data_IF_521411758738
#
_entry.id   IF_521411758738
#
_cell.length_a   1.000
_cell.length_b   1.000
_cell.length_c   1.000
_cell.angle_alpha   90.00
_cell.angle_beta   90.00
_cell.angle_gamma   90.00
#
_symmetry.space_group_name_H-M   'P 1'
#
loop_
_entity.id
_entity.type
_entity.pdbx_description
1 polymer ?
#
# COMPACT_ATOMS: atom_id res chain seq x y z
N UNK A 1 17.10 -39.34 -14.95
CA UNK A 1 17.93 -38.73 -15.13
C UNK A 1 18.39 -37.63 -13.91
N UNK A 2 18.97 -37.98 -13.28
CA UNK A 2 19.37 -36.88 -12.50
C UNK A 2 20.75 -35.87 -12.62
N UNK A 3 20.20 -34.53 -12.70
CA UNK A 3 21.19 -33.59 -12.76
C UNK A 3 22.68 -33.58 -11.67
N UNK A 4 23.33 -33.94 -12.03
CA UNK A 4 24.66 -34.04 -11.38
C UNK A 4 25.16 -33.03 -10.23
N UNK A 5 25.11 -33.50 -8.92
CA UNK A 5 25.87 -32.67 -7.64
C UNK A 5 27.00 -31.43 -8.40
N UNK A 6 27.56 -32.04 -9.26
CA UNK A 6 28.42 -31.08 -9.88
C UNK A 6 28.09 -29.43 -10.20
N UNK A 7 27.03 -29.39 -10.81
CA UNK A 7 26.03 -28.36 -11.86
C UNK A 7 25.68 -27.18 -10.26
N UNK A 8 25.25 -28.02 -8.88
CA UNK A 8 24.92 -26.90 -8.14
C UNK A 8 25.41 -25.10 -7.80
N UNK A 9 27.00 -25.62 -7.71
CA UNK A 9 27.76 -24.08 -7.52
C UNK A 9 27.26 -23.50 -8.07
N UNK A 10 27.72 -23.95 -9.44
CA UNK A 10 28.06 -23.09 -11.00
C UNK A 10 26.55 -22.48 -11.31
N UNK A 11 25.11 -23.43 -11.36
CA UNK A 11 23.54 -22.48 -11.17
C UNK A 11 23.84 -21.33 -10.09
N UNK A 12 24.12 -22.08 -8.67
CA UNK A 12 24.42 -20.83 -7.73
C UNK A 12 25.09 -19.84 -8.15
N UNK A 13 26.34 -19.81 -8.44
CA UNK A 13 27.18 -18.83 -8.99
C UNK A 13 26.76 -18.09 -10.29
N UNK A 14 25.55 -18.62 -11.11
CA UNK A 14 25.37 -17.91 -12.49
C UNK A 14 23.94 -17.56 -11.81
N UNK A 15 23.15 -17.54 -11.05
CA UNK A 15 21.96 -16.92 -10.03
C UNK A 15 22.75 -15.97 -9.26
N UNK A 16 24.08 -15.77 -8.75
CA UNK A 16 24.81 -14.78 -8.28
C UNK A 16 24.91 -13.94 -8.66
N UNK A 17 25.43 -14.20 -10.47
CA UNK A 17 25.63 -13.29 -11.43
C UNK A 17 24.13 -13.01 -12.22
N UNK A 18 23.40 -13.16 -11.98
CA UNK A 18 22.26 -12.20 -12.23
C UNK A 18 22.41 -11.23 -11.60
N UNK A 19 22.69 -9.97 -12.02
CA UNK A 19 23.00 -8.61 -11.72
C UNK A 19 21.98 -8.24 -10.29
N UNK A 20 22.50 -8.40 -9.33
CA UNK A 20 21.68 -8.19 -8.18
C UNK A 20 21.05 -6.81 -8.23
N UNK A 21 19.83 -6.78 -8.67
CA UNK A 21 19.36 -5.17 -9.00
C UNK A 21 19.22 -4.53 -7.67
N UNK A 22 20.07 -3.49 -8.58
CA UNK A 22 20.46 -2.21 -7.99
C UNK A 22 20.05 -1.26 -7.80
N UNK A 23 18.95 -1.27 -6.69
CA UNK A 23 17.66 0.07 -6.33
C UNK A 23 18.52 0.73 -5.49
N UNK A 24 18.88 1.80 -5.42
CA UNK A 24 19.85 3.14 -4.82
C UNK A 24 18.58 4.17 -5.16
N UNK A 25 17.31 4.53 -3.94
CA UNK A 25 16.67 5.29 -4.22
C UNK A 25 17.37 6.47 -3.06
N UNK A 26 17.03 7.60 -3.51
CA UNK A 26 17.78 8.66 -2.72
C UNK A 26 16.58 9.87 -2.53
N UNK A 27 15.51 9.39 -1.30
CA UNK A 27 14.63 9.99 -1.55
C UNK A 27 14.72 11.00 0.54
N UNK A 28 14.69 12.08 -0.40
CA UNK A 28 15.64 13.19 0.73
C UNK A 28 14.10 13.94 1.13
N UNK A 29 13.26 14.29 2.36
CA UNK A 29 12.80 15.41 2.61
C UNK A 29 12.50 17.08 2.39
N UNK A 30 11.70 17.43 1.89
CA UNK A 30 12.38 18.82 2.21
C UNK A 30 12.78 19.79 3.62
N UNK A 31 13.84 20.54 3.07
CA UNK A 31 14.21 21.37 4.78
C UNK A 31 12.99 21.76 5.69
N UNK A 32 12.65 22.10 7.10
CA UNK A 32 11.57 22.35 7.16
C UNK A 32 10.60 22.36 6.99
N UNK A 33 9.75 21.33 6.57
CA UNK A 33 8.38 21.08 6.64
C UNK A 33 7.81 20.47 8.19
N UNK A 34 6.76 21.62 8.55
CA UNK A 34 6.06 20.74 9.39
C UNK A 34 4.95 19.83 9.29
N UNK A 35 4.97 18.79 9.48
CA UNK A 35 4.02 17.41 9.52
C UNK A 35 3.02 17.55 10.60
N UNK A 36 2.16 18.21 10.08
CA UNK A 36 0.77 17.52 11.01
C UNK A 36 0.41 16.08 10.78
N UNK A 37 0.06 15.21 11.19
CA UNK A 37 -1.14 14.31 10.66
C UNK A 37 -2.22 15.11 10.61
N UNK A 38 -3.01 14.96 9.27
CA UNK A 38 -4.55 15.39 9.66
C UNK A 38 -4.84 14.86 11.21
N UNK A 39 -5.94 15.30 11.56
CA UNK A 39 -7.13 14.70 12.54
C UNK A 39 -7.26 13.45 11.44
N UNK A 40 -7.98 12.46 12.56
CA UNK A 40 -8.89 11.52 11.98
C UNK A 40 -10.37 11.99 11.50
N UNK A 41 -10.39 12.01 9.65
CA UNK A 41 -11.85 12.11 9.14
C UNK A 41 -13.20 11.10 10.40
N UNK A 42 -12.59 10.60 10.98
CA UNK A 42 -13.78 9.93 11.66
C UNK A 42 -12.79 9.19 13.03
N UNK A 43 -13.40 10.14 13.70
CA UNK A 43 -13.35 9.57 15.44
C UNK A 43 -14.21 8.33 15.50
N UNK A 44 -13.09 6.93 16.59
CA UNK A 44 -13.96 6.59 17.55
C UNK A 44 -14.37 6.74 18.59
N UNK A 45 -15.62 6.50 18.22
CA UNK A 45 -17.22 6.47 19.27
C UNK A 45 -17.11 5.40 19.90
N UNK A 46 -18.00 5.81 21.11
CA UNK A 46 -18.41 4.75 22.06
C UNK A 46 -20.13 4.53 21.83
N UNK A 47 -19.89 2.84 20.99
CA UNK A 47 -21.57 2.93 20.65
C UNK A 47 -21.71 1.76 21.75
N UNK A 48 -22.78 1.66 22.32
CA UNK A 48 -23.11 0.38 23.56
C UNK A 48 -22.06 0.02 24.22
N UNK A 49 -20.96 1.11 24.79
CA UNK A 49 -19.84 0.75 25.64
C UNK A 49 -19.35 0.13 24.79
N UNK A 50 -19.14 0.34 23.69
CA UNK A 50 -17.81 -0.47 22.75
C UNK A 50 -17.37 0.48 21.70
N UNK A 51 -15.86 0.66 21.29
CA UNK A 51 -15.45 1.11 20.26
C UNK A 51 -16.05 1.47 19.16
N UNK A 52 -16.51 1.91 17.91
CA UNK A 52 -16.38 1.67 16.94
C UNK A 52 -16.78 3.30 16.11
N UNK A 53 -16.17 2.84 14.50
CA UNK A 53 -15.80 3.84 13.67
C UNK A 53 -17.41 4.10 12.77
N UNK A 54 -17.96 4.99 12.85
CA UNK A 54 -19.46 5.19 12.16
C UNK A 54 -19.16 5.55 10.55
N UNK A 55 -20.07 5.43 10.03
CA UNK A 55 -19.58 5.41 8.40
C UNK A 55 -21.15 4.87 7.90
N UNK A 56 -21.19 5.96 6.65
CA UNK A 56 -22.31 5.50 6.15
C UNK A 56 -22.22 4.49 4.91
N UNK A 57 -23.15 3.21 4.51
CA UNK A 57 -23.34 2.53 3.39
C UNK A 57 -22.89 2.95 2.21
N UNK A 58 -23.06 4.19 1.78
CA UNK A 58 -22.68 4.71 0.56
C UNK A 58 -20.72 5.18 0.51
N UNK A 59 -21.15 5.13 2.07
CA UNK A 59 -19.34 5.49 1.96
C UNK A 59 -18.43 4.28 1.56
N UNK A 60 -19.20 3.10 2.23
CA UNK A 60 -18.62 1.62 1.79
C UNK A 60 -18.22 0.76 0.46
N UNK A 61 -19.64 1.48 -0.41
CA UNK A 61 -19.98 0.69 -1.69
C UNK A 61 -19.00 1.41 -2.39
N UNK A 62 -18.91 3.07 -2.42
CA UNK A 62 -17.89 3.67 -3.10
C UNK A 62 -16.30 3.15 -2.93
N UNK A 63 -16.35 3.12 -1.70
CA UNK A 63 -14.79 2.21 -1.35
C UNK A 63 -14.41 0.86 -2.61
N UNK A 64 -16.15 0.14 -2.24
CA UNK A 64 -15.68 -1.11 -2.75
C UNK A 64 -15.59 -1.05 -4.21
N UNK A 65 -16.50 -0.36 -4.86
CA UNK A 65 -16.61 0.01 -6.35
C UNK A 65 -15.04 0.64 -6.74
N UNK A 66 -14.24 1.31 -5.89
CA UNK A 66 -13.20 2.08 -6.20
C UNK A 66 -12.18 0.83 -6.43
N UNK A 67 -12.34 -0.48 -5.20
CA UNK A 67 -11.65 -1.16 -5.62
C UNK A 67 -11.69 -2.60 -6.78
N UNK A 68 -13.39 -2.41 -6.93
CA UNK A 68 -13.13 -3.21 -8.30
C UNK A 68 -12.86 -2.52 -9.24
N UNK A 69 -12.73 -1.36 -9.93
CA UNK A 69 -12.64 -0.29 -10.75
C UNK A 69 -10.54 -0.94 -10.91
N UNK A 70 -10.51 -0.91 -9.34
CA UNK A 70 -8.33 -0.55 -9.81
C UNK A 70 -8.62 -2.44 -9.66
N UNK A 71 -8.89 -3.22 -9.81
CA UNK A 71 -9.09 -4.53 -9.98
C UNK A 71 -8.92 -4.61 -11.35
N UNK A 72 -10.16 -4.09 -12.19
CA UNK A 72 -10.41 -4.34 -13.55
C UNK A 72 -8.82 -3.52 -14.23
N UNK A 73 -8.59 -2.85 -13.88
CA UNK A 73 -7.33 -1.72 -13.96
C UNK A 73 -6.23 -2.94 -13.88
N UNK A 74 -5.64 -3.86 -13.06
CA UNK A 74 -5.00 -4.30 -12.46
C UNK A 74 -5.01 -5.93 -13.84
N UNK A 75 -6.19 -6.09 -13.84
CA UNK A 75 -6.42 -7.46 -14.32
C UNK A 75 -6.39 -7.35 -15.95
N UNK A 76 -6.30 -6.08 -16.62
CA UNK A 76 -6.09 -5.34 -17.81
C UNK A 76 -4.85 -5.83 -18.45
N UNK A 77 -4.19 -7.28 -18.39
CA UNK A 77 -3.26 -7.65 -19.46
C UNK A 77 -1.61 -7.51 -19.08
N UNK A 78 -1.38 -7.49 -18.06
CA UNK A 78 0.04 -8.49 -17.75
C UNK A 78 0.50 -8.68 -16.05
N UNK A 79 0.13 -10.41 -15.71
CA UNK A 79 0.31 -10.70 -14.51
C UNK A 79 1.29 -9.98 -13.73
N UNK A 80 3.01 -9.39 -14.37
CA UNK A 80 3.82 -9.24 -13.44
C UNK A 80 3.99 -8.01 -13.10
N UNK A 81 3.08 -7.76 -12.38
CA UNK A 81 3.32 -5.96 -11.65
C UNK A 81 3.79 -6.35 -10.10
N UNK A 82 4.40 -5.53 -9.89
CA UNK A 82 4.91 -5.32 -8.30
C UNK A 82 3.76 -4.45 -7.33
N UNK A 83 3.01 -4.63 -6.99
CA UNK A 83 2.40 -3.71 -6.25
C UNK A 83 2.95 -3.09 -5.28
N UNK A 84 3.01 -1.57 -4.85
CA UNK A 84 4.11 -1.19 -4.00
C UNK A 84 2.69 -0.05 -2.95
N UNK A 85 2.75 -0.23 -1.77
CA UNK A 85 1.47 0.60 -0.67
C UNK A 85 2.49 1.31 0.14
N UNK A 86 2.78 2.58 0.41
CA UNK A 86 3.09 3.14 1.14
C UNK A 86 1.67 3.32 2.86
N UNK A 87 2.50 3.95 3.90
CA UNK A 87 1.44 3.81 4.73
C UNK A 87 0.14 4.16 4.78
N UNK A 88 -0.21 5.39 4.59
CA UNK A 88 -1.63 5.58 3.77
C UNK A 88 -2.71 4.71 2.93
N UNK A 89 -1.85 4.26 2.16
CA UNK A 89 -2.74 3.09 1.31
C UNK A 89 -2.63 1.55 1.70
N UNK A 90 -2.27 1.52 2.93
CA UNK A 90 -2.40 0.16 3.49
C UNK A 90 -3.58 -0.35 3.47
N UNK A 91 -4.40 0.54 3.70
CA UNK A 91 -5.73 -0.25 3.69
C UNK A 91 -6.27 -0.76 2.83
N UNK A 92 -6.40 0.12 1.50
CA UNK A 92 -6.60 -0.23 0.18
C UNK A 92 -5.46 -1.50 -0.21
N UNK A 93 -4.66 -1.25 -0.25
CA UNK A 93 -3.69 -2.53 -0.40
C UNK A 93 -4.19 -3.77 0.64
N UNK A 94 -4.49 -4.10 1.53
CA UNK A 94 -4.92 -4.92 2.25
C UNK A 94 -6.25 -5.14 1.56
N UNK A 95 -7.27 -4.59 1.08
CA UNK A 95 -8.50 -4.78 -0.07
C UNK A 95 -7.92 -5.41 -1.31
N UNK A 96 -7.53 -4.89 -2.04
CA UNK A 96 -6.80 -5.30 -2.89
C UNK A 96 -6.25 -6.68 -2.86
N UNK A 97 -5.49 -7.22 -2.03
CA UNK A 97 -4.70 -8.33 -1.26
C UNK A 97 -6.15 -9.52 -0.62
N UNK A 98 -6.83 -8.85 -0.23
CA UNK A 98 -7.79 -9.84 -0.19
C UNK A 98 -9.42 -9.92 -1.01
N UNK A 99 -9.51 -9.08 -2.04
CA UNK A 99 -10.47 -9.31 -3.22
C UNK A 99 -9.70 -10.58 -3.65
N UNK A 100 -8.80 -10.69 -3.82
CA UNK A 100 -7.74 -11.59 -4.64
C UNK A 100 -7.36 -12.88 -4.06
N UNK A 101 -6.87 -12.66 -3.00
CA UNK A 101 -6.52 -14.00 -1.81
C UNK A 101 -7.23 -13.95 -0.67
N UNK A 102 -8.17 -14.41 -0.69
CA UNK A 102 -9.66 -14.68 0.90
C UNK A 102 -8.34 -15.68 1.75
N UNK A 103 -7.92 -16.29 1.40
CA UNK A 103 -7.26 -16.75 2.45
C UNK A 103 -5.92 -15.86 2.92
N UNK A 104 -5.30 -15.19 2.05
CA UNK A 104 -4.10 -14.56 2.68
C UNK A 104 -4.25 -13.77 3.92
N UNK A 105 -3.94 -13.98 4.71
CA UNK A 105 -4.02 -12.94 6.08
C UNK A 105 -2.59 -11.83 5.68
N UNK A 106 -3.17 -10.33 6.06
CA UNK A 106 -2.41 -9.15 6.25
C UNK A 106 -2.15 -8.21 6.97
N UNK A 107 -2.20 -9.38 8.33
CA UNK A 107 -1.87 -9.25 9.55
C UNK A 107 -0.26 -9.41 9.68
N UNK A 108 0.06 -8.57 10.83
CA UNK A 108 1.16 -9.18 11.71
C UNK A 108 2.75 -9.62 11.32
N UNK A 109 3.22 -9.10 10.41
CA UNK A 109 4.61 -9.21 10.40
C UNK A 109 4.87 -7.63 9.83
N UNK A 110 5.88 -7.18 10.41
CA UNK A 110 6.40 -5.70 10.18
C UNK A 110 7.68 -5.52 9.67
N UNK A 111 8.17 -6.12 9.16
CA UNK A 111 9.61 -6.32 8.48
C UNK A 111 8.73 -6.59 7.31
N UNK A 112 9.47 -5.49 5.93
CA UNK A 112 8.87 -5.59 4.15
C UNK A 112 8.63 -6.97 3.96
N UNK A 113 7.46 -7.56 3.99
CA UNK A 113 6.91 -8.47 3.38
C UNK A 113 6.56 -8.83 1.99
N UNK A 114 7.85 -8.53 0.89
CA UNK A 114 6.87 -9.09 -0.53
C UNK A 114 6.65 -10.26 -0.36
N UNK A 115 5.66 -10.38 -0.65
CA UNK A 115 5.02 -11.73 -1.13
C UNK A 115 4.32 -11.92 -2.83
N UNK A 116 4.22 -12.90 -3.09
CA UNK A 116 3.50 -13.46 -4.17
C UNK A 116 1.91 -13.79 -4.21
N UNK A 117 1.32 -13.31 -5.05
CA UNK A 117 -0.26 -13.98 -4.75
C UNK A 117 -0.47 -15.21 -5.98
N UNK A 118 -0.70 -15.86 -5.09
CA UNK A 118 -0.38 -16.96 -6.13
C UNK A 118 -1.69 -17.58 -7.38
N UNK A 119 -2.83 -16.93 -7.37
CA UNK A 119 -4.07 -16.07 -8.53
C UNK A 119 -3.83 -15.76 -9.36
N UNK A 120 -3.33 -15.21 -9.76
CA UNK A 120 -2.87 -13.39 -10.19
C UNK A 120 -1.50 -13.71 -10.74
N UNK A 121 -0.56 -13.99 -10.06
CA UNK A 121 0.93 -14.03 -10.46
C UNK A 121 1.31 -12.92 -10.55
N UNK A 122 0.85 -11.80 -10.12
CA UNK A 122 1.59 -10.65 -9.03
C UNK A 122 2.32 -10.58 -7.73
N UNK A 123 2.87 -9.46 -7.33
CA UNK A 123 3.21 -9.46 -6.70
C UNK A 123 3.66 -8.33 -6.10
N UNK A 124 3.02 -8.31 -4.45
CA UNK A 124 2.56 -7.64 -3.54
C UNK A 124 4.17 -6.67 -2.53
N UNK A 125 3.94 -6.02 -2.57
CA UNK A 125 5.24 -5.48 -1.50
C UNK A 125 4.86 -3.94 -0.46
N UNK A 126 5.08 -4.50 0.16
CA UNK A 126 3.44 -3.54 1.65
C UNK A 126 4.91 -2.64 2.54
N UNK A 127 4.55 -1.57 2.26
CA UNK A 127 6.07 -0.29 2.89
C UNK A 127 5.15 0.19 3.80
N UNK A 128 5.83 -0.48 5.23
CA UNK A 128 5.48 0.51 6.42
C UNK A 128 6.49 1.85 6.76
N UNK A 129 6.25 2.74 5.93
CA UNK A 129 7.07 3.97 6.02
C UNK A 129 6.38 5.00 6.10
N UNK A 130 7.04 5.97 6.25
CA UNK A 130 6.33 7.48 6.84
C UNK A 130 7.29 8.33 5.67
N UNK A 131 7.13 9.29 5.26
CA UNK A 131 7.79 9.90 4.17
C UNK A 131 9.03 10.82 4.86
N UNK A 132 8.71 10.95 6.58
CA UNK A 132 9.63 11.39 7.30
C UNK A 132 10.75 10.79 8.37
N UNK A 133 10.55 9.43 8.01
CA UNK A 133 11.42 8.37 8.67
C UNK A 133 13.16 8.69 8.09
N UNK A 134 13.75 8.33 8.87
CA UNK A 134 15.29 8.44 8.41
C UNK A 134 15.59 7.11 7.99
N UNK A 135 16.35 7.39 6.76
CA UNK A 135 16.46 5.71 5.94
C UNK A 135 15.24 5.49 5.44
N UNK A 136 14.32 6.23 4.74
CA UNK A 136 13.40 6.04 3.77
C UNK A 136 13.59 5.71 2.79
N UNK A 137 15.12 6.12 2.18
CA UNK A 137 15.64 5.25 1.07
C UNK A 137 15.36 3.78 1.21
N UNK A 138 16.84 3.23 2.40
CA UNK A 138 17.04 2.05 2.64
C UNK A 138 15.64 1.20 2.70
N UNK A 139 14.02 1.70 2.99
CA UNK A 139 13.45 1.10 3.47
C UNK A 139 12.05 0.45 2.31
N UNK A 140 12.17 1.90 1.45
CA UNK A 140 11.61 1.72 -0.08
C UNK A 140 12.38 1.15 -0.53
N UNK A 141 13.31 1.23 -1.07
CA UNK A 141 14.71 0.63 -1.61
C UNK A 141 14.65 -1.06 -1.81
N UNK A 142 14.65 -1.40 -0.49
CA UNK A 142 14.76 -2.83 -0.05
C UNK A 142 13.83 -3.75 -0.15
N UNK A 143 12.69 -2.67 0.25
CA UNK A 143 11.38 -3.44 -0.44
C UNK A 143 10.72 -3.82 -1.39
N UNK A 144 11.10 -2.52 -2.60
CA UNK A 144 10.99 -2.86 -3.92
C UNK A 144 11.97 -4.04 -4.69
N UNK A 145 13.29 -3.83 -4.18
CA UNK A 145 14.32 -4.93 -4.43
C UNK A 145 14.17 -6.50 -3.72
N UNK A 146 13.44 -6.59 -2.92
CA UNK A 146 12.77 -7.84 -2.44
C UNK A 146 11.78 -8.62 -3.46
N UNK A 147 10.63 -7.25 -3.51
CA UNK A 147 9.45 -7.31 -4.92
C UNK A 147 9.92 -7.91 -6.10
N UNK A 148 10.93 -7.08 -6.54
CA UNK A 148 10.99 -7.45 -7.97
C UNK A 148 12.33 -9.10 -7.86
N UNK A 149 12.58 -9.50 -7.09
CA UNK A 149 13.42 -10.37 -6.75
C UNK A 149 12.42 -11.53 -6.65
N UNK A 150 11.67 -11.79 -5.80
CA UNK A 150 9.99 -12.05 -5.67
C UNK A 150 8.90 -12.26 -6.85
N UNK A 151 9.22 -11.55 -7.96
CA UNK A 151 8.52 -11.14 -8.69
C UNK A 151 8.78 -11.98 -9.98
N UNK A 152 8.59 -13.01 -10.29
CA UNK A 152 8.50 -14.01 -11.56
C UNK A 152 10.20 -13.97 -11.97
N UNK A 153 11.33 -13.93 -10.63
CA UNK A 153 12.53 -14.15 -11.22
C UNK A 153 13.01 -12.69 -12.04
N UNK A 154 13.16 -12.05 -12.05
CA UNK A 154 13.36 -10.75 -12.48
C UNK A 154 12.93 -9.71 -13.41
N UNK A 155 11.84 -10.63 -14.16
CA UNK A 155 10.57 -10.30 -14.85
C UNK A 155 9.25 -9.18 -15.46
N UNK A 156 9.41 -8.84 -14.06
CA UNK A 156 8.53 -8.18 -13.80
C UNK A 156 8.82 -6.40 -14.30
N UNK A 157 8.10 -5.86 -15.09
CA UNK A 157 8.61 -4.38 -15.43
C UNK A 157 7.19 -3.44 -15.30
N UNK A 158 5.69 -3.66 -14.82
CA UNK A 158 4.79 -2.66 -14.48
C UNK A 158 5.09 -2.82 -12.62
N UNK A 159 4.96 -1.37 -12.57
CA UNK A 159 5.04 -1.20 -10.62
C UNK A 159 3.87 -0.69 -10.45
N UNK A 160 2.93 -1.10 -9.40
CA UNK A 160 1.76 -0.27 -9.40
C UNK A 160 2.21 0.41 -7.79
N UNK A 161 2.12 1.83 -7.82
CA UNK A 161 2.13 2.27 -6.31
C UNK A 161 0.98 3.07 -5.92
N UNK A 162 0.96 2.36 -4.77
CA UNK A 162 -0.82 2.89 -4.30
C UNK A 162 -0.64 4.29 -3.36
N UNK A 163 -1.47 4.98 -3.68
CA UNK A 163 -1.14 6.26 -2.57
C UNK A 163 -3.03 6.66 -1.87
N UNK A 164 -3.06 7.42 -1.35
CA UNK A 164 -4.31 8.42 -1.29
C UNK A 164 -4.07 9.58 -1.10
N UNK A 165 -5.32 10.88 -1.50
CA UNK A 165 -5.50 12.15 -1.26
C UNK A 165 -5.02 12.96 -0.32
N UNK A 166 -4.81 11.93 0.93
CA UNK A 166 -4.57 12.83 2.26
C UNK A 166 -3.24 12.93 2.58
N UNK A 167 -2.15 11.90 2.01
CA UNK A 167 -0.99 12.02 2.17
C UNK A 167 -0.60 12.70 0.20
N UNK A 168 -1.37 12.75 -0.02
CA UNK A 168 -0.54 13.81 -1.86
C UNK A 168 -0.11 14.74 -1.82
N UNK A 169 -0.13 15.51 -0.41
CA UNK A 169 0.68 16.75 -0.16
C UNK A 169 2.21 16.64 -0.17
N UNK A 170 2.44 14.83 -0.10
CA UNK A 170 4.11 14.29 -0.10
C UNK A 170 4.23 13.39 -1.34
N UNK A 171 3.75 13.21 -2.57
CA UNK A 171 3.36 13.28 -3.91
C UNK A 171 4.41 13.94 -4.05
N UNK A 172 4.35 15.26 -4.36
CA UNK A 172 5.00 16.67 -5.49
C UNK A 172 6.09 16.43 -4.72
N UNK A 173 6.95 15.84 -3.97
CA UNK A 173 8.19 15.42 -3.81
C UNK A 173 8.58 14.61 -3.88
N UNK A 174 8.20 13.44 -3.28
CA UNK A 174 8.28 12.39 -3.33
C UNK A 174 8.61 11.55 -4.47
N UNK A 175 7.39 11.47 -5.65
CA UNK A 175 7.23 10.68 -6.47
C UNK A 175 8.30 11.17 -7.93
N UNK A 176 8.92 12.33 -7.76
CA UNK A 176 9.92 12.56 -8.75
C UNK A 176 11.28 11.99 -8.19
N UNK A 177 11.45 11.69 -7.34
CA UNK A 177 12.60 10.75 -6.67
C UNK A 177 12.18 9.47 -6.83
N UNK A 178 11.24 9.42 -6.57
CA UNK A 178 10.81 7.59 -6.98
C UNK A 178 10.75 7.49 -7.93
N UNK A 179 10.66 8.30 -8.94
CA UNK A 179 10.73 7.88 -10.29
C UNK A 179 12.31 7.63 -10.95
N UNK A 180 13.05 9.09 -10.48
CA UNK A 180 14.25 8.89 -10.84
C UNK A 180 14.78 7.43 -10.19
N UNK A 181 14.85 6.95 -9.34
CA UNK A 181 14.81 5.82 -8.43
C UNK A 181 14.63 4.28 -9.00
N UNK A 182 13.66 4.46 -9.95
CA UNK A 182 13.05 3.52 -10.86
C UNK A 182 13.57 3.63 -12.37
N UNK A 183 14.20 4.54 -12.75
CA UNK A 183 15.25 4.79 -14.06
C UNK A 183 16.47 3.66 -13.83
N UNK A 184 16.75 3.63 -12.70
CA UNK A 184 17.97 2.69 -12.80
C UNK A 184 17.89 1.33 -12.53
N UNK A 185 16.34 1.18 -12.17
CA UNK A 185 15.81 0.02 -12.39
C UNK A 185 15.40 -0.66 -13.96
N UNK A 186 14.96 0.48 -14.87
CA UNK A 186 14.48 0.92 -15.97
C UNK A 186 15.99 0.53 -17.05
N UNK A 187 17.45 0.79 -16.42
CA UNK A 187 18.03 0.87 -16.85
C UNK A 187 18.80 -0.80 -16.78
N UNK A 188 18.71 -1.44 -15.55
CA UNK A 188 19.17 -2.75 -15.52
C UNK A 188 17.75 -4.16 -16.23
N UNK A 189 16.43 -2.96 -16.52
CA UNK A 189 15.42 -3.64 -16.80
C UNK A 189 14.74 -4.08 -18.02
N UNK A 190 15.24 -2.65 -19.13
CA UNK A 190 14.32 -2.40 -20.23
C UNK A 190 13.44 -1.32 -18.93
N UNK A 191 12.31 -1.29 -19.97
CA UNK A 191 11.02 -0.44 -20.19
C UNK A 191 10.43 -0.33 -19.01
N UNK A 192 10.66 0.86 -18.14
CA UNK A 192 9.17 0.08 -16.83
C UNK A 192 8.14 1.06 -16.96
N UNK A 193 7.14 0.42 -16.47
CA UNK A 193 5.49 1.04 -16.29
C UNK A 193 5.06 1.40 -15.11
N UNK A 194 5.48 2.42 -14.70
CA UNK A 194 4.80 2.71 -13.20
C UNK A 194 3.28 3.27 -13.35
N UNK A 195 2.68 2.77 -12.78
CA UNK A 195 1.33 3.01 -12.49
C UNK A 195 0.62 3.37 -11.29
N UNK A 196 0.59 5.14 -10.99
CA UNK A 196 0.50 5.32 -10.10
C UNK A 196 -1.14 5.10 -10.03
N UNK A 197 -1.66 4.54 -8.35
CA UNK A 197 -3.46 4.92 -8.26
C UNK A 197 -3.16 5.59 -7.21
N UNK A 198 -4.06 6.39 -7.07
CA UNK A 198 -4.02 7.42 -5.88
C UNK A 198 -5.78 7.10 -5.62
N UNK A 199 -6.19 6.89 -4.37
CA UNK A 199 -7.96 6.93 -3.78
C UNK A 199 -7.87 8.80 -3.40
N UNK A 200 -8.71 9.08 -4.25
CA UNK A 200 -9.59 10.90 -4.12
C UNK A 200 -10.37 10.68 -2.96
N UNK A 201 -11.00 11.49 -2.16
CA UNK A 201 -11.83 12.33 -1.59
C UNK A 201 -12.72 13.26 -1.93
N UNK A 202 -13.93 13.18 -1.82
CA UNK A 202 -14.96 14.10 -2.86
C UNK A 202 -14.99 14.04 -3.92
N UNK A 203 -14.31 13.17 -5.09
CA UNK A 203 -14.27 13.81 -6.19
C UNK A 203 -14.82 12.70 -6.89
N UNK A 204 -15.98 12.20 -7.07
CA UNK A 204 -16.27 10.96 -8.18
C UNK A 204 -15.54 10.45 -9.42
N UNK A 205 -15.35 9.43 -10.09
CA UNK A 205 -14.72 9.15 -11.10
C UNK A 205 -12.92 9.32 -11.43
N UNK A 206 -12.57 8.57 -12.44
CA UNK A 206 -11.47 8.19 -12.82
C UNK A 206 -10.57 9.26 -13.88
N UNK A 207 -9.57 9.76 -13.22
CA UNK A 207 -8.56 10.68 -14.29
C UNK A 207 -7.33 9.90 -14.60
N UNK A 208 -6.92 9.67 -15.69
CA UNK A 208 -5.42 9.51 -15.71
C UNK A 208 -4.64 10.54 -16.75
N UNK A 209 -3.62 10.54 -15.73
CA UNK A 209 -2.37 11.63 -16.53
C UNK A 209 -1.20 10.66 -17.06
N UNK A 210 -0.73 10.86 -17.85
CA UNK A 210 0.47 10.23 -18.51
C UNK A 210 1.65 11.38 -18.78
N UNK A 211 2.71 10.36 -18.44
CA UNK A 211 3.80 11.51 -18.33
C UNK A 211 5.24 10.17 -18.77
N UNK A 212 6.00 10.73 -19.78
CA UNK A 212 7.55 9.64 -19.65
C UNK A 212 8.53 10.73 -19.57
N UNK A 213 8.81 9.36 -18.42
CA UNK A 213 9.94 9.89 -17.96
C UNK A 213 11.55 9.18 -18.15
N UNK A 214 12.26 9.11 -18.79
CA UNK A 214 13.30 8.25 -19.58
C UNK A 214 12.66 7.08 -20.06
N UNK A 215 13.07 5.71 -19.52
CA UNK A 215 12.69 5.13 -19.70
C UNK A 215 11.66 4.07 -18.68
N UNK A 216 11.05 5.41 -18.20
CA UNK A 216 9.70 5.11 -17.18
C UNK A 216 8.92 5.65 -17.72
N UNK A 217 7.68 5.01 -18.09
CA UNK A 217 6.32 5.39 -18.52
C UNK A 217 5.21 5.69 -17.44
N UNK A 218 5.48 6.53 -17.21
CA UNK A 218 4.66 7.27 -15.55
C UNK A 218 2.97 7.17 -15.95
N UNK A 219 2.42 6.38 -15.51
CA UNK A 219 0.54 6.49 -15.14
C UNK A 219 -0.15 6.46 -14.45
N UNK A 220 -1.20 7.74 -14.06
CA UNK A 220 -1.48 7.93 -12.44
C UNK A 220 -3.09 7.89 -12.86
N UNK A 221 -3.60 6.69 -12.21
CA UNK A 221 -5.17 6.85 -12.02
C UNK A 221 -6.02 7.37 -10.95
N UNK A 222 -6.06 8.60 -10.98
CA UNK A 222 -7.21 9.20 -9.54
C UNK A 222 -8.50 8.42 -9.30
N UNK A 223 -8.68 7.68 -8.79
CA UNK A 223 -10.68 6.85 -8.00
C UNK A 223 -10.89 7.73 -6.95
N UNK A 224 -12.03 8.06 -7.35
CA UNK A 224 -12.67 8.92 -6.55
C UNK A 224 -13.80 8.08 -5.38
N UNK A 225 -13.43 8.25 -4.14
CA UNK A 225 -14.47 7.90 -2.99
C UNK A 225 -15.10 8.74 -2.25
N UNK A 226 -16.31 8.26 -1.77
CA UNK A 226 -16.60 9.28 -1.14
C UNK A 226 -15.97 10.02 0.26
N UNK A 227 -15.10 8.70 0.94
CA UNK A 227 -14.73 9.06 2.07
C UNK A 227 -13.40 8.07 2.48
N UNK A 228 -12.41 8.57 2.66
CA UNK A 228 -11.24 7.89 3.01
C UNK A 228 -10.93 7.04 4.61
N UNK A 229 -12.03 6.60 4.80
CA UNK A 229 -11.94 6.56 6.51
C UNK A 229 -10.62 5.09 6.71
N UNK A 230 -9.96 4.91 5.69
CA UNK A 230 -9.03 3.60 5.92
C UNK A 230 -7.48 4.92 6.26
N UNK A 231 -7.11 6.15 5.69
CA UNK A 231 -6.09 6.56 6.17
C UNK A 231 -5.77 7.23 7.67
N UNK A 232 -7.48 8.08 7.47
CA UNK A 232 -7.15 9.15 9.08
C UNK A 232 -7.43 8.58 10.61
N UNK A 233 -7.67 7.26 10.51
CA UNK A 233 -7.44 6.74 11.52
C UNK A 233 -6.44 5.90 12.17
N UNK A 234 -5.52 5.99 12.91
CA UNK A 234 -4.13 5.14 13.33
C UNK A 234 -4.70 3.76 13.31
N UNK A 235 -5.77 3.52 13.89
CA UNK A 235 -6.70 2.09 14.57
C UNK A 235 -6.70 1.41 13.20
N UNK A 236 -6.99 2.26 12.24
CA UNK A 236 -7.24 1.56 10.77
C UNK A 236 -5.79 1.09 9.65
N UNK A 237 -5.25 1.92 10.31
CA UNK A 237 -3.94 1.25 9.75
C UNK A 237 -3.28 0.28 10.82
N UNK A 238 -3.36 -0.38 11.99
CA UNK A 238 -3.14 -0.87 13.03
C UNK A 238 -1.87 -1.12 13.02
N UNK A 239 -0.86 0.25 13.35
CA UNK A 239 0.37 0.25 12.76
C UNK A 239 1.00 1.09 13.98
N UNK A 240 1.58 0.39 15.16
CA UNK A 240 2.10 1.22 16.29
C UNK A 240 3.29 1.16 16.17
N UNK A 241 3.92 2.71 15.41
CA UNK A 241 5.04 2.98 15.23
C UNK A 241 6.02 3.39 15.88
N UNK A 242 5.88 2.99 17.44
CA UNK A 242 6.45 3.04 18.58
C UNK A 242 7.03 1.58 18.81
N UNK A 243 6.64 0.73 18.30
CA UNK A 243 7.13 -0.65 17.96
C UNK A 243 8.15 -0.72 17.15
N UNK A 244 8.03 -0.44 16.35
CA UNK A 244 8.91 -0.13 15.21
C UNK A 244 10.41 0.51 15.93
N UNK A 245 11.47 0.18 16.35
CA UNK A 245 12.68 0.16 17.10
C UNK A 245 13.79 1.11 15.99
N UNK A 246 13.24 0.89 15.21
CA UNK A 246 14.06 1.62 14.22
C UNK A 246 13.64 2.83 13.18
N UNK A 247 12.32 3.35 13.66
CA UNK A 247 11.78 4.44 13.21
C UNK A 247 12.13 5.95 13.73
N UNK A 248 13.56 6.63 13.56
CA UNK A 248 13.69 7.80 14.17
C UNK A 248 12.76 9.03 12.85
N UNK A 249 12.49 10.12 13.37
CA UNK A 249 12.26 11.02 12.73
C UNK A 249 13.79 12.00 12.06
N UNK A 250 13.75 11.95 11.03
CA UNK A 250 14.87 13.00 10.40
C UNK A 250 15.08 13.87 11.03
N UNK A 251 16.43 14.71 11.49
CA UNK A 251 16.62 15.66 11.66
C UNK A 251 15.58 16.81 11.21
N UNK A 252 15.19 17.65 12.44
CA UNK A 252 14.56 19.01 11.84
C UNK A 252 13.41 18.80 11.20
N UNK A 253 12.45 17.43 11.52
CA UNK A 253 11.22 17.38 11.30
C UNK A 253 10.27 17.91 12.69
N UNK A 254 9.51 18.64 12.10
CA UNK A 254 8.60 19.01 13.39
C UNK A 254 7.12 18.64 13.03
N UNK A 255 6.67 17.51 14.29
CA UNK A 255 5.50 17.61 13.70
C UNK A 255 4.86 16.46 14.98
N UNK A 256 3.63 15.93 15.16
CA UNK A 256 2.87 15.01 15.89
C UNK A 256 2.24 14.29 15.30
N UNK A 257 3.08 13.15 15.17
CA UNK A 257 2.59 11.72 14.84
C UNK A 257 1.55 11.07 15.98
N UNK A 258 0.18 11.42 15.17
CA UNK A 258 -0.71 10.48 16.59
C UNK A 258 -0.49 9.03 16.14
N UNK A 259 0.30 8.46 17.12
CA UNK A 259 0.13 7.08 17.40
C UNK A 259 -0.93 6.64 18.44
N UNK A 260 -1.83 5.86 18.61
CA UNK A 260 -2.73 5.56 19.37
C UNK A 260 -1.29 5.13 20.42
N UNK A 261 -1.80 4.89 21.99
CA UNK A 261 -1.09 4.23 22.94
C UNK A 261 -1.15 2.63 23.21
N UNK A 262 -2.37 2.15 22.02
CA UNK A 262 -3.07 1.12 22.29
C UNK A 262 -3.18 0.80 20.08
N UNK A 263 -3.18 -0.67 20.36
CA UNK A 263 -4.77 -0.89 19.36
C UNK A 263 -5.79 -0.69 20.03
N UNK A 264 -6.83 0.04 19.21
CA UNK A 264 -8.28 -0.50 19.69
C UNK A 264 -8.76 -1.24 18.77
N UNK A 265 -9.23 -2.47 18.88
CA UNK A 265 -10.33 -3.09 17.97
C UNK A 265 -11.44 -2.40 18.36
N UNK A 266 -11.91 -1.66 16.86
CA UNK A 266 -13.07 -0.71 16.38
C UNK A 266 -13.83 -1.51 15.92
N UNK A 267 -15.19 -1.44 16.00
CA UNK A 267 -16.22 -1.85 14.92
C UNK A 267 -16.51 -0.86 14.41
N UNK A 268 -17.20 -1.23 12.90
CA UNK A 268 -18.05 -0.54 12.37
C UNK A 268 -19.52 -0.32 12.29
N UNK A 269 -19.56 0.69 12.42
CA UNK A 269 -21.09 1.39 12.57
C UNK A 269 -21.50 1.68 11.29
N UNK A 270 -22.53 0.94 10.61
CA UNK A 270 -22.88 1.16 8.97
C UNK A 270 -24.53 1.45 9.36
N UNK A 271 -24.64 2.93 8.64
CA UNK A 271 -26.10 3.80 8.44
C UNK A 271 -26.29 3.31 7.30
N UNK A 272 -28.04 2.70 6.99
CA UNK A 272 -28.20 2.79 5.78
C UNK A 272 -29.73 3.35 6.27
N UNK A 273 -29.99 4.73 5.57
CA UNK A 273 -31.53 5.17 5.98
C UNK A 273 -31.77 5.35 7.81
N UNK A 274 -32.50 5.29 7.84
CA UNK A 274 -33.41 4.44 9.46
C UNK A 274 -32.25 2.93 10.37
N UNK A 275 -31.52 2.59 9.90
CA UNK A 275 -31.16 1.45 10.29
C UNK A 275 -29.74 1.50 10.41
N UNK A 276 -28.96 0.83 11.35
CA UNK A 276 -27.79 0.99 12.12
C UNK A 276 -27.23 -0.94 12.58
N UNK A 277 -26.03 -0.89 11.92
CA UNK A 277 -25.91 -2.04 11.72
C UNK A 277 -24.25 -2.09 12.46
N UNK A 278 -23.50 -2.71 13.66
CA UNK A 278 -22.71 -2.75 13.71
C UNK A 278 -22.03 -4.21 13.65
N UNK A 279 -21.06 -3.90 12.82
CA UNK A 279 -20.18 -5.35 13.02
C UNK A 279 -19.15 -5.47 13.52
N UNK A 280 -18.80 -6.23 14.11
CA UNK A 280 -17.51 -6.32 15.25
C UNK A 280 -16.56 -7.33 14.81
N UNK A 281 -15.03 -6.79 15.14
CA UNK A 281 -13.93 -7.71 14.74
C UNK A 281 -14.60 -9.14 15.42
N UNK A 282 -13.54 -10.17 14.41
CA UNK A 282 -13.65 -11.25 15.03
C UNK A 282 -12.53 -11.31 16.26
N UNK A 283 -12.42 -12.41 16.75
CA UNK A 283 -10.94 -12.75 17.47
C UNK A 283 -9.95 -12.85 16.82
N UNK A 284 -9.08 -12.21 17.63
CA UNK A 284 -7.57 -10.95 16.73
C UNK A 284 -7.64 -10.54 15.84
N UNK A 285 -8.66 -9.90 15.03
CA UNK A 285 -9.00 -9.83 13.62
C UNK A 285 -8.80 -7.83 13.94
N UNK A 286 -7.70 -7.37 13.48
CA UNK A 286 -7.77 -6.01 13.93
C UNK A 286 -8.99 -5.04 12.55
N UNK A 287 -9.18 -3.81 13.42
CA UNK A 287 -9.83 -2.48 12.60
C UNK A 287 -10.39 -2.83 11.44
N UNK A 288 -8.73 -2.67 10.69
CA UNK A 288 -7.99 -2.72 9.69
C UNK A 288 -8.51 -4.01 8.67
N UNK A 289 -8.56 -5.08 9.33
CA UNK A 289 -9.18 -6.53 8.69
C UNK A 289 -10.53 -6.67 8.60
N UNK A 290 -10.53 -6.14 9.68
CA UNK A 290 -12.51 -5.79 9.83
C UNK A 290 -12.85 -5.37 8.29
N UNK A 291 -12.75 -4.19 8.42
CA UNK A 291 -12.77 -2.94 7.25
C UNK A 291 -12.39 -3.71 5.75
N UNK A 292 -11.14 -4.08 5.59
CA UNK A 292 -10.93 -4.82 4.38
C UNK A 292 -11.61 -6.06 4.00
N UNK A 293 -11.92 -6.80 4.98
CA UNK A 293 -13.33 -8.14 4.48
C UNK A 293 -14.70 -7.49 4.34
N UNK A 294 -15.14 -5.96 4.82
CA UNK A 294 -16.54 -5.67 4.96
C UNK A 294 -16.63 -5.08 3.24
N UNK A 295 -15.38 -4.80 2.68
CA UNK A 295 -15.06 -3.96 1.53
C UNK A 295 -15.57 -5.31 0.52
N UNK A 296 -14.16 -6.37 1.15
CA UNK A 296 -14.44 -7.60 0.17
C UNK A 296 -15.72 -8.40 -0.02
N UNK A 297 -16.44 -8.21 0.92
CA UNK A 297 -17.69 -8.43 1.07
C UNK A 297 -18.86 -7.39 -0.05
N UNK A 298 -18.57 -6.68 0.26
CA UNK A 298 -19.61 -5.37 -0.66
C UNK A 298 -18.79 -5.29 -2.27
N UNK A 299 -17.66 -5.35 -2.36
CA UNK A 299 -17.07 -5.76 -4.02
C UNK A 299 -17.65 -7.16 -4.50
N UNK A 300 -18.18 -8.13 -3.88
CA UNK A 300 -19.10 -9.31 -4.56
C UNK A 300 -20.16 -9.08 -4.68
N UNK A 301 -20.88 -8.37 -3.99
CA UNK A 301 -22.81 -8.84 -3.72
C UNK A 301 -23.26 -7.59 -5.16
N UNK A 302 -22.47 -6.49 -5.56
CA UNK A 302 -22.72 -5.67 -6.61
C UNK A 302 -21.34 -6.04 -7.76
#
# INVERSE_FOLDING_TARGET
MGLELSQRPVLKQALEQRQELKLVLKIAPPDGWSFREPPPTKEIETYKGKPAIRIQRSELESFADAVKNILQLLGQVDPRVVLVSMRGAIPLFRCLVKAVDQKKRVDGDWTTRAFELRRTNFTAAKLYTSYFIDGLSEVVGEGLKNAFETAAGGDARRVVFLDTSVTGTKLGWFMPQFIEGMGQVAEQLGRIELVNIILHHAKPGMRATEQLAGNVSVTTHNFGVESLITEDNPTLLGVDLRKIEQVTCAEGAIGEIHAYEDEVPAGILIEDGSNVSLVRPRHDEKTAALFARLIGDVARST
#
